data_IF_856729639732
#
_entry.id   IF_856729639732
#
_cell.length_a   1.000
_cell.length_b   1.000
_cell.length_c   1.000
_cell.angle_alpha   90.00
_cell.angle_beta   90.00
_cell.angle_gamma   90.00
#
_symmetry.space_group_name_H-M   'P 1'
#
loop_
_entity.id
_entity.type
_entity.pdbx_description
1 polymer ?
#
# COMPACT_ATOMS: atom_id res chain seq x y z
N UNK A 1 8.42 26.38 -10.80
CA UNK A 1 6.97 26.77 -10.20
C UNK A 1 7.60 27.04 -8.85
N UNK A 2 6.81 28.29 -8.68
CA UNK A 2 6.96 29.31 -6.92
C UNK A 2 5.54 28.55 -6.65
N UNK A 3 5.74 28.28 -5.18
CA UNK A 3 5.03 28.17 -3.63
C UNK A 3 4.84 29.25 -3.43
N UNK A 4 4.31 30.33 -2.75
CA UNK A 4 4.38 31.24 -1.94
C UNK A 4 3.21 31.20 -0.60
N UNK A 5 3.67 31.94 0.41
CA UNK A 5 3.02 31.42 1.37
C UNK A 5 2.72 30.41 2.09
N UNK A 6 3.58 29.67 2.04
CA UNK A 6 3.30 27.65 2.45
C UNK A 6 3.26 27.92 4.19
N UNK A 7 2.47 27.77 5.16
CA UNK A 7 3.05 27.03 6.40
C UNK A 7 3.13 25.93 6.00
N UNK A 8 4.50 25.81 6.86
CA UNK A 8 4.92 24.38 7.24
C UNK A 8 4.56 23.72 8.52
N UNK A 9 4.77 22.67 8.94
CA UNK A 9 4.15 21.57 10.04
C UNK A 9 4.66 22.09 11.53
N UNK A 10 5.96 23.11 11.00
CA UNK A 10 6.56 23.86 12.52
C UNK A 10 6.46 25.63 12.89
N UNK A 11 5.33 25.56 11.62
CA UNK A 11 4.62 26.62 12.06
C UNK A 11 5.05 28.24 11.10
N UNK A 12 6.42 27.84 10.50
CA UNK A 12 7.12 28.50 9.35
C UNK A 12 5.97 28.71 8.47
N UNK A 13 6.07 30.15 8.01
CA UNK A 13 5.86 30.22 6.87
C UNK A 13 6.60 30.86 5.44
N UNK A 14 6.80 29.83 4.69
CA UNK A 14 8.04 29.96 3.26
C UNK A 14 6.91 30.13 2.25
N UNK A 15 8.17 30.68 1.13
CA UNK A 15 8.12 30.37 -0.22
C UNK A 15 8.74 29.15 -0.60
N UNK A 16 8.56 28.21 -1.55
CA UNK A 16 9.33 27.04 -2.08
C UNK A 16 9.17 27.18 -3.45
N UNK A 17 11.06 27.24 -4.28
CA UNK A 17 10.67 27.27 -5.59
C UNK A 17 11.09 25.50 -6.05
N UNK A 18 10.19 24.77 -6.72
CA UNK A 18 10.59 23.78 -7.72
C UNK A 18 11.36 24.02 -8.79
N UNK A 19 12.18 23.55 -9.26
CA UNK A 19 12.83 23.68 -10.67
C UNK A 19 12.92 22.16 -11.32
N UNK A 20 12.45 21.19 -11.98
CA UNK A 20 12.25 20.31 -12.69
C UNK A 20 11.50 19.45 -11.44
N UNK A 21 12.12 18.44 -10.84
CA UNK A 21 11.54 17.53 -10.03
C UNK A 21 12.32 17.71 -8.43
N UNK A 22 12.63 18.99 -8.67
CA UNK A 22 13.41 19.01 -6.75
C UNK A 22 13.48 20.57 -6.77
N UNK A 23 13.01 20.48 -5.29
CA UNK A 23 13.01 21.76 -4.46
C UNK A 23 14.71 22.31 -4.36
N UNK A 24 14.35 23.32 -4.94
CA UNK A 24 15.71 24.36 -5.73
C UNK A 24 15.71 25.06 -4.46
N UNK A 25 14.90 26.06 -3.86
CA UNK A 25 14.96 26.88 -2.67
C UNK A 25 14.04 26.65 -1.52
N UNK A 26 13.79 27.15 -0.42
CA UNK A 26 13.09 27.29 0.78
C UNK A 26 12.89 28.86 1.62
N UNK A 27 13.22 29.53 1.54
CA UNK A 27 12.98 30.78 2.34
C UNK A 27 11.70 31.60 2.47
N UNK A 28 11.58 32.46 3.48
CA UNK A 28 10.71 33.28 3.94
C UNK A 28 9.97 34.40 3.02
N UNK A 29 10.94 34.57 2.23
CA UNK A 29 10.81 35.31 0.84
C UNK A 29 11.80 34.99 -0.34
N UNK A 30 10.90 34.95 -1.47
CA UNK A 30 11.66 34.17 -2.84
C UNK A 30 11.55 35.02 -3.96
N UNK A 31 12.33 36.03 -4.25
CA UNK A 31 12.27 37.12 -5.57
C UNK A 31 11.77 35.91 -6.79
N UNK A 32 10.68 36.53 -7.38
CA UNK A 32 10.04 36.01 -8.66
C UNK A 32 11.50 36.12 -9.85
N UNK A 33 12.33 36.92 -9.59
CA UNK A 33 13.16 37.13 -10.68
C UNK A 33 14.49 36.62 -10.86
N UNK A 34 14.73 37.44 -9.42
CA UNK A 34 16.77 37.03 -9.01
C UNK A 34 17.12 35.96 -8.90
N UNK A 35 16.47 34.70 -8.33
CA UNK A 35 16.94 33.28 -8.12
C UNK A 35 16.75 32.27 -9.36
N UNK A 36 16.03 32.75 -10.63
CA UNK A 36 15.87 31.69 -11.26
C UNK A 36 17.13 31.81 -12.47
N UNK A 37 18.16 32.17 -12.08
CA UNK A 37 19.54 31.84 -12.81
C UNK A 37 20.68 30.55 -12.54
N UNK A 38 19.84 29.91 -12.19
CA UNK A 38 20.61 28.07 -11.70
C UNK A 38 19.80 26.83 -12.38
N UNK A 39 19.06 26.93 -12.80
CA UNK A 39 18.17 26.01 -13.53
C UNK A 39 17.04 26.20 -14.19
N UNK A 40 16.92 27.25 -14.95
CA UNK A 40 15.50 27.71 -15.86
C UNK A 40 16.19 27.03 -17.09
N UNK A 41 15.13 26.63 -17.70
CA UNK A 41 15.10 26.81 -19.48
C UNK A 41 15.17 27.88 -20.40
N UNK A 42 15.87 28.52 -20.73
CA UNK A 42 16.15 29.86 -21.20
C UNK A 42 15.29 30.15 -22.28
N UNK A 43 14.12 29.45 -21.91
CA UNK A 43 12.98 30.18 -23.33
C UNK A 43 11.52 30.08 -22.60
N UNK A 44 11.32 29.81 -21.52
CA UNK A 44 10.18 29.90 -20.55
C UNK A 44 10.34 31.29 -19.87
N UNK A 45 9.27 32.16 -20.36
CA UNK A 45 9.06 33.29 -19.65
C UNK A 45 8.18 33.56 -18.64
N UNK A 46 7.38 32.54 -18.19
CA UNK A 46 6.62 32.53 -17.23
C UNK A 46 6.92 30.96 -16.20
N UNK A 47 7.43 31.52 -14.72
CA UNK A 47 7.11 30.91 -13.44
C UNK A 47 6.19 30.62 -13.24
N UNK A 48 5.54 29.62 -13.51
CA UNK A 48 4.04 28.83 -12.36
C UNK A 48 4.06 29.33 -11.48
N UNK A 49 3.15 30.02 -10.35
CA UNK A 49 3.54 30.40 -9.56
C UNK A 49 1.86 30.34 -8.31
N UNK A 50 2.05 29.84 -7.56
CA UNK A 50 0.44 29.18 -6.75
C UNK A 50 1.03 29.65 -5.37
N UNK A 51 0.19 30.47 -5.03
CA UNK A 51 -0.32 31.09 -3.31
C UNK A 51 -1.02 30.82 -3.06
N UNK A 52 0.16 29.80 -1.60
CA UNK A 52 -0.41 28.61 -0.86
C UNK A 52 -1.72 29.76 0.41
N UNK A 53 -1.40 30.79 0.21
CA UNK A 53 -2.81 31.49 1.68
C UNK A 53 -2.99 31.17 2.79
N UNK A 54 -1.57 30.74 3.02
CA UNK A 54 -1.27 30.68 4.64
C UNK A 54 -1.86 28.91 4.72
N UNK A 55 -1.95 27.92 4.16
CA UNK A 55 -2.58 26.69 3.84
C UNK A 55 -1.42 25.81 4.35
N UNK A 56 -1.48 24.50 4.79
CA UNK A 56 -0.15 23.58 5.03
C UNK A 56 0.37 23.02 4.00
N UNK A 57 1.96 23.05 3.79
CA UNK A 57 2.25 22.71 2.54
C UNK A 57 2.63 21.12 3.54
N UNK A 58 2.71 19.98 2.76
CA UNK A 58 2.62 18.90 3.73
C UNK A 58 3.80 18.07 2.08
N UNK A 59 4.86 17.30 2.16
CA UNK A 59 4.72 16.08 1.41
C UNK A 59 4.12 15.67 1.06
N UNK A 60 4.00 14.95 -0.62
CA UNK A 60 2.63 14.21 -0.91
C UNK A 60 2.90 12.80 -0.56
N UNK A 61 1.44 12.62 0.16
CA UNK A 61 1.35 10.41 0.87
C UNK A 61 1.44 10.36 0.16
N UNK A 62 2.06 8.48 0.82
CA UNK A 62 2.72 7.20 0.07
C UNK A 62 1.36 6.78 0.56
N UNK A 63 0.79 5.59 -0.40
CA UNK A 63 -0.55 5.09 0.19
C UNK A 63 0.27 3.25 -0.58
N UNK A 64 1.12 3.14 0.59
CA UNK A 64 1.41 1.47 0.20
C UNK A 64 0.67 0.03 0.19
N UNK A 65 -0.61 0.38 0.48
CA UNK A 65 -1.31 -0.54 0.05
C UNK A 65 -2.76 -0.33 -0.86
N UNK A 66 -2.71 -0.32 -1.88
CA UNK A 66 -3.80 0.06 -3.25
C UNK A 66 -4.27 -1.18 -3.82
N UNK A 67 -5.31 -1.48 -4.20
CA UNK A 67 -6.06 -2.57 -5.32
C UNK A 67 -6.55 -1.71 -6.19
N UNK A 68 -5.75 -1.82 -7.24
CA UNK A 68 -6.31 -1.00 -8.52
C UNK A 68 -7.14 -2.00 -9.66
N UNK A 69 -7.02 -3.46 -9.24
CA UNK A 69 -7.64 -4.31 -9.81
C UNK A 69 -7.54 -4.79 -11.45
N UNK A 70 -6.24 -4.17 -11.83
CA UNK A 70 -5.53 -4.00 -13.35
C UNK A 70 -4.66 -4.87 -13.47
N UNK A 71 -3.96 -6.02 -14.29
CA UNK A 71 -5.03 -6.29 -15.31
C UNK A 71 -6.47 -7.07 -14.09
N UNK A 72 -7.22 -7.77 -15.53
CA UNK A 72 -7.98 -8.77 -15.22
C UNK A 72 -9.92 -8.21 -14.58
N UNK A 73 -9.60 -7.12 -13.72
CA UNK A 73 -10.64 -6.82 -12.89
C UNK A 73 -11.03 -4.69 -12.94
N UNK A 74 -10.75 -4.41 -14.34
CA UNK A 74 -10.86 -3.26 -14.99
C UNK A 74 -11.86 -2.85 -15.13
N UNK A 75 -13.27 -3.82 -14.66
CA UNK A 75 -14.31 -2.79 -14.27
C UNK A 75 -14.96 -2.52 -12.87
N UNK A 76 -13.92 -2.39 -11.92
CA UNK A 76 -13.59 -2.35 -10.66
C UNK A 76 -13.06 -1.13 -10.45
N UNK A 77 -11.83 -1.08 -11.19
CA UNK A 77 -10.76 0.52 -10.80
C UNK A 77 -9.45 -0.29 -11.84
N UNK A 78 -9.08 0.98 -12.47
CA UNK A 78 -7.85 1.06 -13.66
C UNK A 78 -6.61 1.91 -13.24
N UNK A 79 -5.50 1.85 -13.33
CA UNK A 79 -4.24 2.40 -13.31
C UNK A 79 -4.80 3.98 -13.53
N UNK A 80 -5.22 4.50 -14.48
CA UNK A 80 -5.70 6.18 -15.07
C UNK A 80 -6.65 6.57 -14.00
N UNK A 81 -7.76 5.50 -13.20
CA UNK A 81 -8.66 6.48 -12.54
C UNK A 81 -8.45 6.20 -11.16
N UNK A 82 -7.70 5.21 -10.53
CA UNK A 82 -7.23 4.60 -9.31
C UNK A 82 -6.18 6.24 -8.84
N UNK A 83 -5.30 6.24 -10.47
CA UNK A 83 -3.75 7.04 -9.59
C UNK A 83 -4.55 8.76 -10.09
N UNK A 84 -5.76 8.95 -10.79
CA UNK A 84 -5.86 10.47 -10.63
C UNK A 84 -7.00 10.13 -9.50
N UNK A 85 -7.84 9.33 -8.73
CA UNK A 85 -7.96 9.65 -7.61
C UNK A 85 -7.16 9.96 -6.32
N UNK A 86 -6.12 8.85 -6.12
CA UNK A 86 -5.13 9.34 -5.34
C UNK A 86 -4.43 10.50 -5.39
N UNK A 87 -4.45 11.17 -6.35
CA UNK A 87 -3.21 12.49 -6.66
C UNK A 87 -4.61 13.64 -6.70
N UNK A 88 -5.80 13.43 -6.33
CA UNK A 88 -6.84 14.27 -6.23
C UNK A 88 -7.30 14.15 -4.64
N UNK A 89 -6.79 13.27 -4.46
CA UNK A 89 -6.69 13.37 -2.42
C UNK A 89 -5.17 13.29 -1.94
N UNK A 90 -4.16 13.77 -3.01
CA UNK A 90 -2.86 14.29 -2.38
C UNK A 90 -1.69 12.99 -2.41
N UNK A 91 -2.13 11.92 -2.85
CA UNK A 91 -1.60 10.81 -2.91
C UNK A 91 -0.45 10.80 -3.84
N UNK A 92 0.98 10.48 -3.95
CA UNK A 92 1.99 11.42 -5.09
C UNK A 92 2.28 9.70 -5.65
N UNK A 93 2.29 8.84 -4.38
CA UNK A 93 3.13 7.52 -4.25
C UNK A 93 2.35 6.28 -4.16
N UNK A 94 2.15 5.52 -5.24
CA UNK A 94 1.11 4.14 -4.34
C UNK A 94 2.09 3.15 -4.68
N UNK A 95 1.34 1.65 -3.72
CA UNK A 95 2.20 0.50 -3.78
C UNK A 95 1.18 -0.53 -4.45
N UNK A 96 0.60 -1.33 -5.49
CA UNK A 96 -0.35 -2.01 -5.86
C UNK A 96 -0.17 -3.66 -5.58
N UNK A 97 -1.20 -3.88 -4.56
CA UNK A 97 -1.11 -5.24 -4.25
C UNK A 97 -1.70 -6.90 -5.42
N UNK A 98 -0.87 -7.64 -5.38
CA UNK A 98 -0.90 -9.27 -6.30
C UNK A 98 -2.14 -9.09 -6.99
N UNK A 99 -3.32 -8.90 -5.96
CA UNK A 99 -4.49 -9.92 -6.48
C UNK A 99 -4.77 -9.26 -7.66
N UNK A 100 -4.68 -9.67 -8.53
CA UNK A 100 -5.06 -9.25 -10.12
C UNK A 100 -5.66 -10.32 -10.87
N UNK A 101 -5.75 -10.67 -11.85
CA UNK A 101 -6.00 -11.80 -12.89
C UNK A 101 -5.20 -11.37 -14.30
N UNK A 102 -3.70 -12.37 -14.47
CA UNK A 102 -3.32 -13.26 -13.84
C UNK A 102 -3.03 -12.44 -12.65
N UNK A 103 -2.89 -13.37 -11.10
CA UNK A 103 -1.82 -12.80 -9.76
C UNK A 103 -0.56 -12.52 -10.10
N UNK A 104 0.12 -11.73 -9.43
CA UNK A 104 1.22 -11.18 -10.08
C UNK A 104 2.28 -11.93 -8.97
N UNK A 105 2.33 -13.23 -9.51
CA UNK A 105 3.58 -14.45 -8.86
C UNK A 105 4.16 -15.05 -9.64
N UNK A 106 4.02 -14.30 -11.16
CA UNK A 106 5.49 -14.81 -11.92
C UNK A 106 5.90 -13.48 -12.62
N UNK A 107 7.17 -13.35 -13.16
CA UNK A 107 7.85 -12.68 -14.08
C UNK A 107 7.27 -11.98 -15.20
N UNK A 108 6.07 -12.63 -15.70
CA UNK A 108 5.41 -12.52 -17.33
C UNK A 108 4.07 -12.10 -16.62
N UNK A 109 3.74 -12.18 -15.48
CA UNK A 109 2.51 -11.34 -15.13
C UNK A 109 2.98 -9.92 -13.82
N UNK A 110 3.78 -9.93 -13.84
CA UNK A 110 4.51 -8.89 -13.17
C UNK A 110 4.83 -7.52 -14.35
N UNK A 111 5.59 -8.30 -15.31
CA UNK A 111 5.34 -7.54 -16.64
C UNK A 111 4.21 -7.01 -17.03
N UNK A 112 3.29 -7.76 -17.45
CA UNK A 112 1.60 -7.36 -17.95
C UNK A 112 1.17 -6.36 -16.67
N UNK A 113 1.36 -6.34 -15.59
CA UNK A 113 0.96 -5.47 -14.57
C UNK A 113 1.89 -3.47 -14.93
N UNK A 114 2.66 -3.84 -14.67
CA UNK A 114 3.77 -2.78 -14.51
C UNK A 114 3.29 -1.98 -16.67
N UNK A 115 2.88 -2.73 -17.87
CA UNK A 115 2.47 -2.30 -18.67
C UNK A 115 1.42 -2.11 -18.61
N UNK A 116 0.45 -2.01 -17.62
CA UNK A 116 -0.76 -1.47 -17.62
C UNK A 116 -0.66 -0.23 -16.14
N UNK A 117 0.22 0.06 -15.90
CA UNK A 117 0.60 0.69 -14.60
C UNK A 117 1.25 2.06 -15.56
N UNK A 118 1.95 2.05 -16.72
CA UNK A 118 1.91 2.85 -17.54
C UNK A 118 1.03 4.29 -17.70
N UNK A 119 -0.17 3.90 -17.36
CA UNK A 119 -1.38 5.25 -17.40
C UNK A 119 -1.42 5.84 -16.38
N UNK A 120 -0.71 5.42 -15.16
CA UNK A 120 -0.38 5.74 -13.92
C UNK A 120 -0.27 7.97 -13.62
N UNK A 121 -0.87 8.53 -13.75
CA UNK A 121 -0.56 10.03 -13.19
C UNK A 121 0.37 10.06 -12.23
N UNK A 122 0.66 9.52 -11.51
CA UNK A 122 1.72 9.29 -10.15
C UNK A 122 2.97 8.44 -10.15
N UNK A 123 3.80 8.36 -9.61
CA UNK A 123 4.78 6.98 -8.96
C UNK A 123 4.04 6.27 -8.70
N UNK A 124 4.59 4.67 -8.80
CA UNK A 124 4.16 3.59 -8.65
C UNK A 124 5.14 2.68 -8.20
N UNK A 125 4.50 1.21 -7.27
CA UNK A 125 5.24 0.20 -6.98
C UNK A 125 4.58 -0.79 -7.05
N UNK A 126 5.08 -2.33 -6.96
CA UNK A 126 4.53 -3.28 -7.32
C UNK A 126 4.50 -4.35 -6.64
N UNK A 127 3.91 -4.95 -5.66
CA UNK A 127 3.88 -6.37 -4.90
C UNK A 127 4.00 -7.46 -5.74
N UNK A 128 4.50 -8.63 -5.56
CA UNK A 128 4.26 -9.87 -5.67
C UNK A 128 3.59 -10.42 -4.95
N UNK A 129 3.19 -11.32 -5.53
CA UNK A 129 2.21 -12.62 -4.84
C UNK A 129 2.47 -14.07 -4.29
N UNK A 130 1.88 -14.85 -3.66
CA UNK A 130 2.19 -15.88 -3.26
C UNK A 130 1.06 -16.90 -3.64
N UNK A 131 1.01 -17.75 -5.07
CA UNK A 131 -0.13 -18.79 -4.89
C UNK A 131 0.44 -19.61 -5.45
N UNK A 132 -0.67 -21.38 -5.81
CA UNK A 132 -0.63 -22.51 -6.13
C UNK A 132 0.47 -22.29 -7.45
N UNK A 133 1.11 -21.59 -8.33
CA UNK A 133 1.25 -21.13 -9.53
C UNK A 133 2.69 -20.14 -9.63
N UNK A 134 3.28 -20.10 -8.11
CA UNK A 134 3.82 -19.28 -8.02
C UNK A 134 5.32 -19.50 -8.42
N UNK A 135 5.89 -18.67 -9.56
CA UNK A 135 7.21 -18.62 -10.03
C UNK A 135 8.58 -17.58 -9.51
N UNK A 136 9.14 -17.87 -7.94
CA UNK A 136 9.48 -17.30 -7.59
C UNK A 136 10.77 -16.52 -8.12
N UNK A 137 11.43 -17.34 -8.75
CA UNK A 137 12.63 -17.20 -9.77
C UNK A 137 12.40 -16.11 -10.66
N UNK A 138 11.25 -16.27 -11.50
CA UNK A 138 11.38 -15.33 -12.66
C UNK A 138 10.45 -14.13 -11.57
N UNK A 139 9.70 -14.09 -10.23
CA UNK A 139 8.91 -13.01 -10.42
C UNK A 139 9.76 -11.97 -9.58
N UNK A 140 11.42 -12.83 -8.95
CA UNK A 140 12.25 -11.65 -7.91
C UNK A 140 13.44 -10.86 -9.07
N UNK A 141 13.57 -12.00 -10.46
CA UNK A 141 14.24 -11.07 -11.30
C UNK A 141 13.55 -9.50 -11.72
N UNK A 142 12.36 -9.03 -10.96
CA UNK A 142 11.37 -7.99 -10.98
C UNK A 142 11.92 -7.16 -9.94
N UNK A 143 11.92 -5.19 -10.07
CA UNK A 143 11.92 -4.50 -9.21
C UNK A 143 10.60 -4.30 -8.43
N UNK A 144 10.57 -5.89 -7.24
CA UNK A 144 9.39 -5.84 -6.35
C UNK A 144 9.34 -5.04 -5.30
N UNK A 145 8.84 -4.15 -4.92
CA UNK A 145 8.77 -3.38 -3.70
C UNK A 145 8.41 -4.09 -2.11
N UNK A 146 7.54 -5.31 -2.82
CA UNK A 146 7.36 -6.36 -1.58
C UNK A 146 6.80 -7.50 -1.99
N UNK A 147 7.03 -8.54 -1.02
CA UNK A 147 6.41 -9.95 -1.59
C UNK A 147 5.11 -9.95 -0.91
N UNK A 148 4.04 -9.41 -1.64
CA UNK A 148 2.74 -9.79 -0.65
C UNK A 148 1.80 -8.37 -0.82
N UNK A 149 0.54 -8.62 -0.76
CA UNK A 149 0.16 -9.67 0.52
C UNK A 149 0.31 -11.05 0.12
N UNK A 150 0.86 -11.72 0.81
CA UNK A 150 0.45 -13.10 0.91
C UNK A 150 -0.70 -13.20 2.55
N UNK A 151 -1.41 -13.95 1.63
CA UNK A 151 -3.13 -14.55 2.59
C UNK A 151 -2.83 -15.81 3.20
N UNK A 152 -3.32 -15.97 4.77
CA UNK A 152 -2.71 -16.68 5.64
C UNK A 152 -4.37 -17.88 5.25
N UNK A 153 -4.57 -16.96 5.33
CA UNK A 153 -6.56 -17.23 4.88
C UNK A 153 -7.07 -16.91 3.54
N UNK A 154 -7.75 -17.63 3.14
CA UNK A 154 -8.62 -16.53 1.81
C UNK A 154 -9.42 -15.78 1.78
N UNK A 155 -8.98 -14.60 1.27
CA UNK A 155 -9.92 -13.34 1.25
C UNK A 155 -10.71 -12.59 0.27
N UNK A 156 -9.98 -13.46 -0.92
CA UNK A 156 -10.17 -12.58 -2.61
C UNK A 156 -9.89 -13.67 -3.22
N UNK A 157 -10.55 -14.88 -2.90
CA UNK A 157 -10.61 -16.12 -3.84
C UNK A 157 -9.22 -16.52 -4.02
N UNK A 158 -8.98 -17.70 -3.95
CA UNK A 158 -8.31 -18.47 -4.09
C UNK A 158 -6.50 -18.16 -4.02
N UNK A 159 -6.49 -17.17 -2.83
CA UNK A 159 -4.85 -16.82 -2.66
C UNK A 159 -4.15 -16.86 -1.33
N UNK A 160 -5.07 -17.95 -0.51
CA UNK A 160 -4.75 -18.53 0.25
C UNK A 160 -3.59 -19.90 0.61
N UNK A 161 -2.61 -19.38 1.32
CA UNK A 161 -1.47 -20.32 1.35
C UNK A 161 -0.97 -20.96 2.58
N UNK A 162 -0.75 -22.47 1.93
CA UNK A 162 -0.43 -23.21 3.33
C UNK A 162 0.83 -23.02 4.19
N UNK A 163 0.86 -22.92 5.41
CA UNK A 163 2.20 -22.67 6.36
C UNK A 163 2.94 -23.23 5.91
N UNK A 164 3.42 -23.98 5.71
CA UNK A 164 4.89 -24.48 4.73
C UNK A 164 5.01 -24.01 3.54
N UNK A 165 3.59 -23.17 3.03
CA UNK A 165 4.10 -22.68 1.17
C UNK A 165 4.83 -20.86 1.96
N UNK A 166 4.22 -20.90 3.20
CA UNK A 166 4.44 -19.09 3.76
C UNK A 166 5.74 -19.28 4.08
N UNK A 167 6.12 -19.91 5.01
CA UNK A 167 7.89 -20.25 5.78
C UNK A 167 8.49 -20.07 4.27
N UNK A 168 8.22 -20.83 3.79
CA UNK A 168 9.07 -21.17 2.11
C UNK A 168 9.32 -20.08 1.13
N UNK A 169 7.94 -19.11 1.22
CA UNK A 169 8.17 -18.05 0.64
C UNK A 169 8.99 -17.01 1.77
N UNK A 170 8.63 -16.85 2.42
CA UNK A 170 9.57 -15.59 3.61
C UNK A 170 11.11 -16.19 3.47
N UNK A 171 11.51 -17.49 3.33
CA UNK A 171 12.86 -17.83 2.94
C UNK A 171 13.66 -17.08 1.86
N UNK A 172 12.75 -17.35 0.71
CA UNK A 172 12.92 -16.73 -0.34
C UNK A 172 13.36 -15.08 0.20
N UNK A 173 12.06 -14.55 0.15
CA UNK A 173 12.32 -13.17 0.49
C UNK A 173 13.76 -12.95 1.18
N UNK A 174 13.67 -13.22 2.15
CA UNK A 174 15.06 -12.95 3.05
C UNK A 174 16.05 -13.29 2.38
N UNK A 175 16.47 -14.16 1.35
CA UNK A 175 17.43 -14.26 0.12
C UNK A 175 17.49 -13.27 -0.65
N UNK A 176 16.43 -12.77 -1.07
CA UNK A 176 16.38 -11.92 -1.77
C UNK A 176 16.31 -10.22 -1.03
N UNK A 177 16.74 -9.91 0.17
CA UNK A 177 15.95 -8.68 0.89
C UNK A 177 15.50 -7.64 0.54
N UNK A 178 13.95 -8.69 0.95
CA UNK A 178 12.75 -8.01 0.32
C UNK A 178 11.58 -8.34 1.53
N UNK A 179 10.91 -7.49 1.97
CA UNK A 179 9.74 -7.50 2.91
C UNK A 179 9.02 -8.33 2.54
N UNK A 180 8.31 -9.08 3.74
CA UNK A 180 6.79 -9.73 3.08
C UNK A 180 5.70 -8.79 3.60
N UNK A 181 4.87 -8.58 3.14
CA UNK A 181 3.68 -7.89 3.19
C UNK A 181 2.60 -9.26 3.89
N UNK A 182 1.93 -8.81 4.46
CA UNK A 182 0.77 -10.72 5.32
C UNK A 182 -0.63 -9.91 5.52
N UNK A 183 -1.45 -10.58 4.98
CA UNK A 183 -3.01 -10.18 5.48
C UNK A 183 -3.21 -11.63 5.93
N UNK A 184 -3.13 -11.29 7.49
CA UNK A 184 -3.13 -11.86 8.80
C UNK A 184 -3.95 -12.52 9.16
N UNK A 185 -5.25 -13.89 8.67
CA UNK A 185 -6.51 -14.48 9.47
C UNK A 185 -5.92 -15.41 9.99
N UNK A 186 -6.10 -16.14 10.87
CA UNK A 186 -6.15 -17.90 10.90
C UNK A 186 -7.82 -17.99 11.16
N UNK A 187 -7.94 -18.71 9.81
CA UNK A 187 -9.21 -19.15 9.57
C UNK A 187 -10.04 -19.87 10.26
N UNK A 188 -9.42 -20.64 10.99
CA UNK A 188 -9.54 -21.89 11.71
C UNK A 188 -10.12 -21.47 13.35
N UNK A 189 -10.09 -20.14 13.50
CA UNK A 189 -10.61 -18.93 14.26
C UNK A 189 -11.71 -18.27 13.79
N UNK A 190 -12.39 -18.52 12.43
CA UNK A 190 -13.36 -18.00 12.12
C UNK A 190 -14.35 -18.25 13.00
N UNK A 191 -15.77 -17.55 13.28
CA UNK A 191 -17.24 -17.84 13.84
C UNK A 191 -17.99 -18.33 12.92
N UNK A 192 -18.24 -19.48 12.21
CA UNK A 192 -18.87 -20.14 11.37
C UNK A 192 -20.04 -20.12 11.72
N UNK A 193 -20.82 -19.86 13.42
CA UNK A 193 -22.26 -19.93 13.82
C UNK A 193 -22.53 -18.15 13.03
N UNK A 194 -21.80 -17.21 12.92
CA UNK A 194 -21.99 -16.20 12.44
C UNK A 194 -22.31 -15.95 11.24
N UNK A 195 -21.64 -16.81 10.39
CA UNK A 195 -22.16 -16.91 8.74
C UNK A 195 -23.25 -17.61 8.88
N UNK A 196 -23.49 -18.78 9.47
CA UNK A 196 -24.63 -19.55 9.37
C UNK A 196 -25.86 -18.97 10.27
N UNK A 197 -25.96 -18.02 10.80
CA UNK A 197 -27.00 -17.53 12.13
C UNK A 197 -27.77 -16.35 10.89
N UNK A 198 -28.40 -16.70 10.47
CA UNK A 198 -29.86 -15.42 9.99
C UNK A 198 -30.73 -15.57 10.60
N UNK A 199 -29.89 -14.38 11.41
CA UNK A 199 -30.66 -13.25 12.64
C UNK A 199 -31.25 -12.64 12.07
N UNK A 200 -32.42 -12.93 10.91
CA UNK A 200 -33.92 -12.37 10.75
C UNK A 200 -34.48 -12.09 8.93
N UNK A 201 -33.36 -12.90 8.10
CA UNK A 201 -34.05 -13.07 6.81
C UNK A 201 -33.36 -12.14 6.18
N UNK A 202 -32.02 -11.47 6.44
CA UNK A 202 -31.29 -10.54 5.31
C UNK A 202 -30.21 -11.52 5.41
N UNK A 203 -30.17 -12.17 4.64
CA UNK A 203 -28.68 -12.92 4.59
C UNK A 203 -27.45 -11.71 4.10
N UNK A 204 -25.82 -12.57 4.41
CA UNK A 204 -24.85 -11.75 4.02
C UNK A 204 -24.63 -10.46 3.45
N UNK A 205 -25.59 -10.43 2.41
CA UNK A 205 -25.48 -8.86 1.71
C UNK A 205 -26.33 -8.35 1.81
N UNK A 206 -26.63 -8.31 2.98
CA UNK A 206 -27.63 -6.91 3.97
C UNK A 206 -26.90 -6.79 5.23
N UNK A 207 -25.80 -7.16 6.01
CA UNK A 207 -25.92 -6.99 7.03
C UNK A 207 -24.12 -7.14 7.31
N UNK A 208 -23.21 -6.03 7.25
CA UNK A 208 -21.83 -5.94 7.34
C UNK A 208 -21.60 -6.55 8.51
N UNK A 209 -22.25 -6.31 9.61
CA UNK A 209 -21.82 -7.11 11.16
C UNK A 209 -21.81 -8.44 10.92
N UNK A 210 -22.02 -9.23 10.24
CA UNK A 210 -22.23 -10.52 10.54
C UNK A 210 -20.45 -11.35 9.61
N UNK A 211 -19.91 -10.60 8.91
CA UNK A 211 -19.02 -10.54 8.26
C UNK A 211 -17.93 -10.12 9.52
N UNK A 212 -17.63 -8.77 10.28
CA UNK A 212 -17.06 -9.07 11.16
C UNK A 212 -17.19 -9.68 12.19
N UNK A 213 -18.13 -10.31 12.54
CA UNK A 213 -18.46 -11.05 13.75
C UNK A 213 -17.82 -12.68 13.37
N UNK A 214 -18.15 -13.08 11.82
CA UNK A 214 -17.41 -14.42 11.37
C UNK A 214 -15.48 -13.94 11.46
N UNK A 215 -15.45 -13.08 11.08
CA UNK A 215 -13.97 -12.97 11.23
C UNK A 215 -13.72 -12.01 12.62
N UNK A 216 -13.16 -13.28 13.33
CA UNK A 216 -12.74 -12.69 15.16
C UNK A 216 -11.67 -11.91 14.98
N UNK A 217 -11.62 -11.05 15.72
CA UNK A 217 -10.26 -10.50 16.52
C UNK A 217 -8.94 -11.46 16.72
N UNK A 218 -9.59 -12.70 17.20
CA UNK A 218 -8.70 -13.66 17.86
C UNK A 218 -7.86 -14.43 16.58
N UNK A 219 -8.78 -14.85 15.58
CA UNK A 219 -8.10 -15.14 14.25
C UNK A 219 -7.09 -13.73 13.92
N UNK A 220 -7.43 -12.91 14.06
CA UNK A 220 -6.19 -11.40 13.32
C UNK A 220 -4.98 -11.67 14.41
N UNK A 221 -5.27 -11.93 15.55
CA UNK A 221 -3.76 -11.50 16.48
C UNK A 221 -3.17 -13.22 16.67
N UNK A 222 -3.69 -14.16 16.43
CA UNK A 222 -3.05 -15.39 16.03
C UNK A 222 -2.45 -15.51 15.27
N UNK A 223 -2.70 -15.61 13.38
CA UNK A 223 -2.17 -15.15 12.82
C UNK A 223 -0.93 -14.32 12.54
N UNK A 224 -1.11 -12.91 12.94
CA UNK A 224 -0.01 -12.01 13.27
C UNK A 224 1.23 -12.83 13.87
N UNK A 225 0.62 -13.09 15.55
CA UNK A 225 1.68 -13.75 16.20
C UNK A 225 2.50 -14.70 15.06
N UNK A 226 1.81 -15.80 14.76
CA UNK A 226 2.36 -16.72 13.29
C UNK A 226 3.71 -16.07 12.56
N UNK A 227 3.09 -14.96 11.90
CA UNK A 227 4.06 -14.48 10.89
C UNK A 227 5.19 -13.99 11.67
N UNK A 228 4.55 -13.11 12.78
CA UNK A 228 5.92 -12.39 13.07
C UNK A 228 6.64 -13.58 14.13
N UNK A 229 6.60 -14.52 14.56
CA UNK A 229 7.24 -15.49 14.92
C UNK A 229 8.19 -16.01 13.91
N UNK A 230 7.86 -16.20 12.19
CA UNK A 230 8.29 -16.94 11.53
C UNK A 230 9.38 -15.90 11.28
N UNK A 231 8.78 -14.33 10.92
CA UNK A 231 9.88 -13.52 10.86
C UNK A 231 11.07 -13.06 11.76
N UNK A 232 10.49 -13.47 13.56
CA UNK A 232 11.88 -13.64 14.24
C UNK A 232 12.95 -14.64 13.38
N UNK A 233 12.66 -16.08 13.74
CA UNK A 233 13.28 -17.25 13.16
C UNK A 233 14.07 -17.34 11.80
N UNK A 234 13.65 -16.51 10.74
CA UNK A 234 14.26 -16.19 9.54
C UNK A 234 15.13 -15.32 9.20
N UNK A 235 14.62 -14.00 10.47
CA UNK A 235 15.53 -13.11 10.34
C UNK A 235 14.96 -11.93 9.15
N UNK A 236 13.77 -12.65 8.81
CA UNK A 236 12.68 -11.65 7.65
C UNK A 236 12.22 -10.11 7.97
N UNK A 237 11.85 -9.10 7.28
CA UNK A 237 11.15 -7.99 7.49
C UNK A 237 9.67 -8.03 7.15
N UNK A 238 9.25 -8.28 8.53
CA UNK A 238 7.46 -8.69 8.00
C UNK A 238 6.77 -7.85 8.23
N UNK A 239 5.93 -6.98 7.58
CA UNK A 239 4.94 -6.25 7.62
C UNK A 239 3.72 -6.85 7.50
N UNK A 240 2.85 -6.42 8.66
CA UNK A 240 1.23 -6.83 8.36
C UNK A 240 0.26 -5.63 8.04
N UNK A 241 -0.24 -6.33 6.71
CA UNK A 241 -1.28 -5.03 6.17
C UNK A 241 -2.72 -5.11 7.05
N UNK A 242 -3.14 -3.91 6.57
CA UNK A 242 -4.21 -3.22 7.75
C UNK A 242 -4.88 -3.92 8.89
N UNK A 243 -4.25 -3.86 9.84
CA UNK A 243 -4.46 -4.50 11.28
C UNK A 243 -5.66 -3.81 11.77
N UNK A 244 -6.43 -4.69 11.91
CA UNK A 244 -8.16 -4.21 12.17
C UNK A 244 -8.06 -4.06 13.65
N UNK A 245 -7.38 -4.82 14.75
CA UNK A 245 -7.55 -4.91 15.55
C UNK A 245 -6.75 -4.63 16.90
N UNK A 246 -7.18 -4.07 18.75
CA UNK A 246 -5.86 -3.76 19.06
C UNK A 246 -5.08 -5.05 19.58
N UNK A 247 -5.50 -6.24 19.57
CA UNK A 247 -5.16 -7.15 19.60
C UNK A 247 -3.78 -7.65 18.67
N UNK A 248 -4.39 -7.24 17.44
CA UNK A 248 -3.11 -7.52 16.10
C UNK A 248 -2.09 -6.60 16.21
N UNK A 249 -2.52 -5.17 16.21
CA UNK A 249 -1.34 -4.23 16.59
C UNK A 249 -0.61 -4.98 17.76
N UNK A 250 -0.79 -4.75 19.12
CA UNK A 250 -0.21 -5.50 19.79
C UNK A 250 0.25 -6.77 19.94
N UNK A 251 0.55 -8.11 19.25
CA UNK A 251 1.10 -8.86 18.87
C UNK A 251 2.31 -8.41 17.15
N UNK A 252 2.15 -7.71 16.35
CA UNK A 252 3.12 -7.17 15.58
C UNK A 252 4.47 -6.20 16.49
N UNK A 253 3.56 -5.03 17.17
CA UNK A 253 4.43 -4.43 18.00
C UNK A 253 5.45 -5.35 18.71
N UNK A 254 5.02 -6.84 19.49
CA UNK A 254 5.49 -7.51 20.66
C UNK A 254 6.36 -8.21 19.67
N UNK A 255 5.68 -8.42 18.42
CA UNK A 255 7.05 -9.70 17.75
C UNK A 255 7.59 -8.62 16.88
N UNK A 256 8.04 -7.52 16.56
CA UNK A 256 8.66 -6.52 16.27
C UNK A 256 8.53 -6.45 14.70
N UNK A 257 7.31 -6.76 14.14
CA UNK A 257 7.26 -6.49 13.08
C UNK A 257 6.52 -4.85 12.92
N UNK A 258 6.56 -4.54 11.40
CA UNK A 258 5.66 -3.38 11.23
C UNK A 258 4.22 -3.86 10.83
N UNK A 259 3.28 -2.66 11.11
CA UNK A 259 1.54 -2.88 10.74
C UNK A 259 1.11 -1.06 10.20
N UNK A 260 0.25 -1.86 9.18
CA UNK A 260 -0.82 -0.81 8.96
C UNK A 260 -2.06 -0.19 9.46
N UNK A 261 -2.95 0.41 9.21
CA UNK A 261 -3.99 0.66 9.65
C UNK A 261 -4.68 1.13 8.23
N UNK A 262 -6.09 0.63 8.32
CA UNK A 262 -7.08 1.53 7.00
C UNK A 262 -7.37 2.80 7.80
N UNK A 263 -7.81 4.10 7.30
CA UNK A 263 -8.31 5.39 8.02
C UNK A 263 -9.60 4.99 8.19
N UNK A 264 -10.76 3.81 8.18
CA UNK A 264 -11.82 3.59 8.93
C UNK A 264 -11.55 2.96 10.27
N UNK A 265 -10.56 2.61 10.08
CA UNK A 265 -10.11 1.76 11.73
C UNK A 265 -10.08 2.90 12.88
N UNK A 266 -9.27 3.93 12.11
CA UNK A 266 -9.32 5.20 13.32
C UNK A 266 -10.79 6.21 13.80
N UNK A 267 -11.86 5.80 12.84
CA UNK A 267 -13.04 6.54 12.96
C UNK A 267 -14.26 5.57 13.33
N UNK A 268 -14.19 4.46 12.97
CA UNK A 268 -15.36 3.53 13.41
C UNK A 268 -14.77 2.25 14.62
#
# INVERSE_FOLDING_TARGET
>A
MLITNAELVDGRVVDLRVAGERIDAVAADLDRAADAASAADPDSDDETVVDADGNLLLPGAIDAHVHFREPGFSHKETWETGTRSAAAGGVTTVIDMPNTSPPTATGDAFDAKAAAAEAACIDYGLNGGVTGDWDPDSLFDRPLCALGEVFLADSTGDMGVAPDDFEAAVDRAVAEDVTVTVHAEDETLFDESARDGDAGGCGRDANADLWSAYRTADAEAAAVEYATEVGRETSADIHIAHTSTPEGIAAAVDGGATCEVCPHHLYL
#
